data_IF_544258221277
#
_entry.id   IF_544258221277
#
_cell.length_a   1.000
_cell.length_b   1.000
_cell.length_c   1.000
_cell.angle_alpha   90.00
_cell.angle_beta   90.00
_cell.angle_gamma   90.00
#
_symmetry.space_group_name_H-M   'P 1'
#
loop_
_entity.id
_entity.type
_entity.pdbx_description
1 polymer ?
#
# COMPACT_ATOMS: atom_id res chain seq x y z
N UNK A 1 8.12 15.59 -4.09
CA UNK A 1 6.67 14.61 -2.91
C UNK A 1 5.03 14.92 -3.15
N UNK A 2 4.70 15.98 -3.28
CA UNK A 2 3.27 16.72 -3.92
C UNK A 2 2.84 15.66 -5.16
N UNK A 3 3.72 16.04 -5.63
CA UNK A 3 3.16 15.32 -7.31
C UNK A 3 2.70 13.92 -6.93
N UNK A 4 3.21 12.84 -6.16
CA UNK A 4 3.36 11.43 -6.09
C UNK A 4 1.57 11.30 -5.85
N UNK A 5 0.97 12.33 -4.83
CA UNK A 5 -0.07 12.27 -3.89
C UNK A 5 -1.38 12.73 -5.18
N UNK A 6 -0.81 13.58 -6.17
CA UNK A 6 -1.85 13.90 -6.87
C UNK A 6 -1.43 12.75 -7.98
N UNK A 7 -0.88 12.10 -8.31
CA UNK A 7 -0.79 10.67 -9.47
C UNK A 7 -1.35 9.87 -8.81
N UNK A 8 -1.48 9.84 -7.55
CA UNK A 8 -2.04 8.36 -6.78
C UNK A 8 -3.74 8.64 -6.30
N UNK A 9 -3.88 9.82 -6.43
CA UNK A 9 -5.27 10.35 -6.77
C UNK A 9 -6.25 10.27 -7.66
N UNK A 10 -5.01 10.96 -9.03
CA UNK A 10 -5.72 10.57 -10.33
C UNK A 10 -5.77 9.11 -10.53
N UNK A 11 -5.25 8.39 -10.04
CA UNK A 11 -4.83 6.71 -10.85
C UNK A 11 -5.88 6.22 -9.96
N UNK A 12 -6.01 6.30 -8.72
CA UNK A 12 -7.85 6.17 -7.94
C UNK A 12 -8.83 6.20 -8.47
N UNK A 13 -8.71 7.51 -9.17
CA UNK A 13 -10.28 8.30 -10.04
C UNK A 13 -10.27 7.21 -11.45
N UNK A 14 -8.93 7.64 -12.11
CA UNK A 14 -8.60 6.66 -13.64
C UNK A 14 -9.17 5.44 -13.44
N UNK A 15 -8.46 4.36 -12.34
CA UNK A 15 -8.59 2.87 -11.90
C UNK A 15 -9.78 3.19 -12.13
N UNK A 16 -11.25 3.58 -11.46
CA UNK A 16 -12.51 3.44 -11.41
C UNK A 16 -12.86 2.41 -10.17
N UNK A 17 -12.22 2.73 -9.27
CA UNK A 17 -11.68 1.97 -7.87
C UNK A 17 -13.21 2.33 -7.40
N UNK A 18 -14.02 1.59 -7.88
CA UNK A 18 -15.51 1.02 -7.12
C UNK A 18 -15.21 0.70 -5.79
N UNK A 19 -16.13 -0.07 -5.58
CA UNK A 19 -16.76 -0.96 -3.92
C UNK A 19 -15.58 -2.29 -3.89
N UNK A 20 -15.12 -2.34 -5.35
CA UNK A 20 -14.34 -3.20 -5.21
C UNK A 20 -12.61 -3.00 -5.14
N UNK A 21 -12.61 -1.90 -5.82
CA UNK A 21 -11.83 -1.21 -5.77
C UNK A 21 -10.72 -0.75 -4.47
N UNK A 22 -11.76 -0.17 -3.72
CA UNK A 22 -12.01 0.17 -2.19
C UNK A 22 -11.47 -1.06 -1.14
N UNK A 23 -12.40 -2.12 -1.87
CA UNK A 23 -11.60 -3.57 -0.98
C UNK A 23 -10.52 -3.83 -1.23
N UNK A 24 -9.26 -3.85 -2.47
CA UNK A 24 -8.70 -4.19 -2.93
C UNK A 24 -7.42 -3.27 -2.23
N UNK A 25 -7.55 -2.01 -2.51
CA UNK A 25 -7.07 -0.74 -1.80
C UNK A 25 -6.70 -1.22 -0.04
N UNK A 26 -7.95 -2.04 0.50
CA UNK A 26 -7.68 -2.23 1.86
C UNK A 26 -7.01 -3.44 2.01
N UNK A 27 -7.28 -4.29 1.43
CA UNK A 27 -6.22 -5.69 1.21
C UNK A 27 -4.73 -5.23 1.24
N UNK A 28 -4.49 -4.46 -0.01
CA UNK A 28 -3.00 -4.36 -0.46
C UNK A 28 -2.17 -3.13 0.96
N UNK A 29 -3.27 -2.35 1.33
CA UNK A 29 -2.96 -1.36 2.50
C UNK A 29 -2.60 -2.20 3.33
N UNK A 30 -2.91 -3.31 4.04
CA UNK A 30 -3.31 -4.23 5.26
C UNK A 30 -1.94 -4.99 5.03
N UNK A 31 -1.99 -5.66 3.97
CA UNK A 31 -1.07 -6.76 3.76
C UNK A 31 0.51 -5.94 3.25
N UNK A 32 0.22 -5.15 2.87
CA UNK A 32 1.54 -3.93 2.68
C UNK A 32 2.55 -3.86 3.81
N UNK A 33 1.68 -3.35 4.89
CA UNK A 33 2.01 -2.60 6.18
C UNK A 33 2.06 -3.75 6.66
N UNK A 34 1.58 -5.02 6.85
CA UNK A 34 1.78 -6.75 7.68
C UNK A 34 3.03 -6.90 7.08
N UNK A 35 3.23 -6.62 5.79
CA UNK A 35 4.83 -7.29 4.74
C UNK A 35 5.70 -6.22 5.25
N UNK A 36 5.72 -5.46 5.00
CA UNK A 36 6.61 -4.26 5.94
C UNK A 36 7.09 -4.55 7.44
N UNK A 37 5.61 -4.83 8.05
CA UNK A 37 6.22 -4.99 9.44
C UNK A 37 7.30 -6.17 9.74
N UNK A 38 6.64 -7.74 8.79
CA UNK A 38 7.44 -8.77 8.50
C UNK A 38 8.83 -8.57 8.60
N UNK A 39 9.10 -7.99 7.21
CA UNK A 39 10.58 -7.50 7.10
C UNK A 39 11.23 -6.33 7.68
N UNK A 40 11.18 -6.15 8.58
CA UNK A 40 11.37 -5.15 9.82
C UNK A 40 11.23 -6.02 11.22
N UNK A 41 10.86 -7.24 11.16
CA UNK A 41 11.07 -8.39 12.34
C UNK A 41 12.17 -9.01 11.69
N UNK A 42 11.92 -9.95 10.41
CA UNK A 42 13.04 -10.69 9.66
C UNK A 42 14.42 -9.82 9.41
N UNK A 43 14.78 -8.52 9.59
CA UNK A 43 15.96 -7.60 9.55
C UNK A 43 16.34 -7.76 10.71
N UNK A 44 15.64 -7.45 12.06
CA UNK A 44 16.22 -7.81 13.33
C UNK A 44 16.46 -9.07 13.92
N UNK A 45 15.95 -10.10 13.53
CA UNK A 45 16.17 -11.48 13.63
C UNK A 45 17.21 -11.91 12.95
N UNK A 46 17.38 -11.66 11.98
CA UNK A 46 18.76 -11.57 10.93
C UNK A 46 19.82 -10.83 11.08
N UNK A 47 19.86 -9.93 12.65
CA UNK A 47 20.82 -9.01 12.97
C UNK A 47 21.27 -7.79 11.91
N UNK A 48 20.46 -7.60 10.49
CA UNK A 48 20.73 -6.72 9.07
C UNK A 48 19.77 -5.72 9.25
#
# INVERSE_FOLDING_TARGET
MLYMVFIVAQLARESKAGRFGTFILFLVLTLGMLGFVAKLFIQWLLDI
#
